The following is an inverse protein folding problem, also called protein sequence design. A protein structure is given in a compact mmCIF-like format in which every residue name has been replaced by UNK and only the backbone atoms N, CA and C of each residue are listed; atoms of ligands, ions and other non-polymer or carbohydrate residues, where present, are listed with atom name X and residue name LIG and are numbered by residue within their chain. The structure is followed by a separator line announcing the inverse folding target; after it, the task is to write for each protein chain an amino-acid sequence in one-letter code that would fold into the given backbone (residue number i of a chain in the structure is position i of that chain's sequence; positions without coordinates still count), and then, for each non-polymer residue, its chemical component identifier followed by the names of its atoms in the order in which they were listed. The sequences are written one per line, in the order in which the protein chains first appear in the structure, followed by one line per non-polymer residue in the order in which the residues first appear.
data_IF_418469866979
#
_entry.id   IF_418469866979
#
_cell.length_a   1.000
_cell.length_b   1.000
_cell.length_c   1.000
_cell.angle_alpha   90.00
_cell.angle_beta   90.00
_cell.angle_gamma   90.00
#
_symmetry.space_group_name_H-M   'P 1'
#
loop_
_entity.id
_entity.type
_entity.pdbx_description
1 polymer ?
#
# COMPACT_ATOMS: atom_id res chain seq x y z
N UNK A 1 -28.97 -7.15 -13.03
CA UNK A 1 -27.66 -6.46 -13.96
C UNK A 1 -27.42 -5.48 -13.68
N UNK A 2 -28.20 -4.56 -14.70
CA UNK A 2 -28.08 -2.97 -14.70
C UNK A 2 -28.05 -2.08 -13.21
N UNK A 3 -29.72 -2.48 -12.88
CA UNK A 3 -29.43 -2.01 -11.77
C UNK A 3 -28.51 -1.86 -10.70
N UNK A 4 -27.82 -3.55 -10.26
CA UNK A 4 -27.23 -3.01 -9.64
C UNK A 4 -25.84 -2.52 -9.43
N UNK A 5 -25.51 -2.29 -10.76
CA UNK A 5 -24.40 -1.60 -11.48
C UNK A 5 -24.88 0.22 -11.12
N UNK A 6 -25.62 0.46 -11.22
CA UNK A 6 -26.35 1.58 -11.55
C UNK A 6 -26.11 2.12 -10.12
N UNK A 7 -27.04 0.80 -9.11
CA UNK A 7 -26.78 1.48 -7.70
C UNK A 7 -25.27 1.58 -7.10
N UNK A 8 -24.45 0.81 -7.35
CA UNK A 8 -23.22 0.77 -7.09
C UNK A 8 -22.60 2.22 -7.68
N UNK A 9 -22.22 2.73 -8.92
CA UNK A 9 -22.25 3.89 -9.53
C UNK A 9 -22.80 5.18 -8.64
N UNK A 10 -24.18 5.23 -8.08
CA UNK A 10 -24.98 6.04 -7.67
C UNK A 10 -24.37 6.05 -5.80
N UNK A 11 -24.19 5.16 -5.53
CA UNK A 11 -23.92 4.78 -3.83
C UNK A 11 -22.00 5.72 -4.16
N UNK A 12 -21.19 5.27 -4.95
CA UNK A 12 -19.60 5.34 -5.15
C UNK A 12 -20.16 7.31 -5.57
N UNK A 13 -20.57 7.71 -5.93
CA UNK A 13 -20.83 9.24 -6.53
C UNK A 13 -21.31 10.17 -5.08
N UNK A 14 -22.13 9.15 -4.77
CA UNK A 14 -22.63 10.06 -3.49
C UNK A 14 -21.87 9.85 -2.01
N UNK A 15 -21.17 8.82 -2.06
CA UNK A 15 -19.76 8.79 -1.06
C UNK A 15 -18.45 10.01 -1.54
N UNK A 16 -18.14 9.62 -2.79
CA UNK A 16 -17.22 11.04 -3.61
C UNK A 16 -17.97 12.65 -3.09
N UNK A 17 -19.17 12.90 -3.15
CA UNK A 17 -19.74 13.74 -3.04
C UNK A 17 -19.47 14.55 -1.26
N UNK A 18 -19.66 13.64 -0.37
CA UNK A 18 -19.49 13.87 1.07
C UNK A 18 -18.25 14.51 1.39
N UNK A 19 -17.46 14.86 0.63
CA UNK A 19 -15.72 15.64 1.15
C UNK A 19 -15.47 15.26 2.20
N UNK A 20 -15.12 14.30 2.48
CA UNK A 20 -14.52 13.63 3.98
C UNK A 20 -12.79 13.69 3.83
N UNK A 21 -12.60 14.96 3.88
CA UNK A 21 -11.11 15.65 3.67
C UNK A 21 -10.14 14.26 4.88
N UNK A 22 -10.46 13.65 5.66
CA UNK A 22 -9.76 13.35 6.83
C UNK A 22 -9.11 11.55 6.08
N UNK A 23 -9.73 11.28 4.91
CA UNK A 23 -9.37 10.06 4.67
C UNK A 23 -8.06 10.11 2.90
N UNK A 24 -7.06 9.42 3.24
CA UNK A 24 -6.48 9.13 2.31
C UNK A 24 -6.87 8.59 1.05
N UNK A 25 -6.77 8.84 -0.20
CA UNK A 25 -7.04 8.59 -1.35
C UNK A 25 -7.26 6.71 -1.12
N UNK A 26 -5.93 6.52 -0.98
CA UNK A 26 -6.25 5.06 -0.68
C UNK A 26 -6.43 3.83 0.19
N UNK A 27 -6.92 4.82 1.52
CA UNK A 27 -7.79 4.09 2.24
C UNK A 27 -9.25 4.11 1.61
N UNK A 28 -9.58 5.43 1.42
CA UNK A 28 -11.05 5.56 0.82
C UNK A 28 -11.14 4.32 -0.37
N UNK A 29 -10.23 4.27 -1.45
CA UNK A 29 -10.21 3.21 -2.09
C UNK A 29 -10.73 2.27 -1.55
N UNK A 30 -9.71 1.68 -0.61
CA UNK A 30 -9.62 0.26 -0.30
C UNK A 30 -11.04 -0.11 0.55
N UNK A 31 -11.56 0.99 1.41
CA UNK A 31 -13.07 1.16 2.12
C UNK A 31 -14.16 0.73 1.00
N UNK A 32 -14.00 1.46 -0.21
CA UNK A 32 -15.15 1.21 -1.59
C UNK A 32 -15.22 -0.30 -1.77
N UNK A 33 -13.87 -1.04 -2.13
CA UNK A 33 -13.52 -1.72 -2.30
C UNK A 33 -14.18 -3.17 -1.61
N UNK A 34 -13.85 -2.93 -0.35
CA UNK A 34 -14.75 -3.29 0.49
C UNK A 34 -16.01 -3.50 0.65
N UNK A 35 -16.72 -2.65 0.31
CA UNK A 35 -17.89 -2.23 0.38
C UNK A 35 -18.93 -3.32 -0.58
N UNK A 36 -18.39 -2.72 -1.74
CA UNK A 36 -18.63 -3.73 -2.89
C UNK A 36 -18.39 -4.68 -2.76
N UNK A 37 -17.39 -5.42 -2.61
CA UNK A 37 -16.73 -7.10 -2.72
C UNK A 37 -18.00 -7.73 -1.29
N UNK A 38 -18.07 -6.97 -0.45
CA UNK A 38 -19.21 -7.59 0.80
C UNK A 38 -20.41 -7.75 0.67
N UNK A 39 -20.81 -5.97 -1.10
CA UNK A 39 -22.24 -6.65 -1.10
C UNK A 39 -22.55 -7.68 -2.16
N UNK A 40 -21.31 -7.82 -3.22
CA UNK A 40 -21.17 -8.38 -3.92
C UNK A 40 -21.31 -10.06 -3.39
N UNK A 41 -20.71 -10.35 -2.29
CA UNK A 41 -20.64 -11.69 -1.74
C UNK A 41 -22.37 -11.95 -1.30
N UNK A 42 -22.41 -11.08 -0.84
CA UNK A 42 -24.47 -11.39 -0.39
C UNK A 42 -25.70 -11.52 -1.09
N UNK A 43 -24.90 -11.07 -2.53
CA UNK A 43 -25.78 -11.21 -3.33
C UNK A 43 -25.74 -12.30 -4.71
N UNK A 44 -24.59 -13.27 -3.96
CA UNK A 44 -24.44 -14.42 -4.70
C UNK A 44 -24.18 -14.21 -6.46
N UNK A 45 -23.72 -13.17 -6.52
CA UNK A 45 -23.23 -12.52 -8.05
C UNK A 45 -21.79 -12.86 -7.98
N UNK A 46 -20.97 -13.67 -7.29
CA UNK A 46 -20.01 -13.96 -7.22
C UNK A 46 -19.07 -15.04 -8.59
N UNK A 47 -19.99 -15.58 -9.29
CA UNK A 47 -19.48 -16.40 -10.51
C UNK A 47 -18.89 -15.60 -11.50
N UNK A 48 -20.09 -14.69 -11.82
CA UNK A 48 -19.82 -13.94 -12.81
C UNK A 48 -19.07 -12.53 -12.63
N UNK A 49 -18.18 -12.23 -11.71
CA UNK A 49 -18.14 -11.17 -11.17
C UNK A 49 -16.40 -11.53 -11.13
N UNK A 50 -16.44 -12.82 -10.66
CA UNK A 50 -14.36 -13.51 -10.60
C UNK A 50 -13.83 -12.93 -12.01
N UNK A 51 -14.49 -13.07 -12.73
CA UNK A 51 -13.76 -13.04 -14.13
C UNK A 51 -13.32 -11.73 -14.52
N UNK A 52 -13.87 -10.80 -14.17
CA UNK A 52 -13.78 -9.40 -14.55
C UNK A 52 -12.17 -8.87 -13.12
N UNK A 53 -12.06 -9.77 -12.25
CA UNK A 53 -11.41 -9.03 -11.11
C UNK A 53 -10.17 -10.05 -11.02
N UNK A 54 -10.22 -10.86 -11.88
CA UNK A 54 -8.63 -11.45 -12.20
C UNK A 54 -7.53 -10.49 -12.52
N UNK A 55 -7.16 -9.89 -11.54
CA UNK A 55 -6.27 -8.95 -11.59
C UNK A 55 -4.96 -9.39 -12.14
N UNK A 56 -4.32 -9.27 -13.45
CA UNK A 56 -3.17 -9.71 -13.96
C UNK A 56 -1.97 -8.89 -13.57
N UNK A 57 -1.32 -9.71 -12.38
CA UNK A 57 0.03 -8.94 -11.81
C UNK A 57 0.68 -8.77 -12.53
N UNK A 58 1.10 -8.86 -13.74
CA UNK A 58 1.91 -9.42 -14.72
C UNK A 58 1.35 -7.75 -15.07
N UNK A 59 0.66 -7.19 -16.24
CA UNK A 59 -0.13 -5.84 -16.33
C UNK A 59 0.42 -4.97 -15.02
N UNK A 60 0.22 -5.48 -13.86
CA UNK A 60 0.29 -4.23 -12.97
C UNK A 60 2.21 -3.82 -12.84
N UNK A 61 2.94 -5.09 -12.71
CA UNK A 61 4.19 -5.11 -12.65
C UNK A 61 4.52 -4.62 -14.02
N UNK A 62 4.31 -4.99 -15.32
CA UNK A 62 5.00 -4.49 -16.19
C UNK A 62 4.76 -2.91 -17.42
N UNK A 63 3.46 -2.87 -16.73
CA UNK A 63 2.92 -1.80 -17.15
C UNK A 63 2.24 -0.60 -16.52
N UNK A 64 2.11 -1.22 -15.70
CA UNK A 64 1.69 0.20 -14.76
C UNK A 64 3.17 0.72 -13.60
N UNK A 65 3.47 0.20 -12.87
CA UNK A 65 4.75 0.66 -11.93
C UNK A 65 6.02 1.30 -12.81
N UNK A 66 6.18 0.89 -14.09
CA UNK A 66 7.52 1.78 -14.85
C UNK A 66 6.81 3.23 -14.48
N UNK A 67 6.23 3.12 -15.56
CA UNK A 67 5.88 4.85 -15.59
C UNK A 67 5.28 5.70 -14.10
N UNK A 68 4.95 5.10 -13.39
CA UNK A 68 4.94 5.75 -11.64
C UNK A 68 6.57 5.69 -11.28
N UNK A 69 7.09 4.55 -11.52
CA UNK A 69 8.40 4.90 -10.65
C UNK A 69 9.59 5.57 -11.60
N UNK A 70 9.37 6.30 -12.97
CA UNK A 70 9.58 6.90 -14.18
C UNK A 70 9.33 8.31 -13.76
N UNK A 71 8.28 8.51 -13.27
CA UNK A 71 7.56 9.80 -12.86
C UNK A 71 8.12 10.68 -11.45
N UNK A 72 8.07 9.40 -10.74
CA UNK A 72 8.57 9.95 -9.14
C UNK A 72 10.07 10.15 -9.28
N UNK A 73 10.68 9.31 -10.02
CA UNK A 73 12.43 9.51 -10.61
C UNK A 73 12.42 10.64 -10.70
N UNK A 74 11.85 10.68 -11.82
CA UNK A 74 11.98 12.25 -12.72
C UNK A 74 11.58 13.61 -12.63
N UNK A 75 10.67 13.60 -10.63
CA UNK A 75 10.79 14.57 -10.16
C UNK A 75 11.65 14.89 -8.93
N UNK A 76 12.68 13.47 -8.70
CA UNK A 76 13.66 13.90 -7.84
C UNK A 76 14.75 14.52 -7.94
N UNK A 77 15.31 15.41 -7.33
CA UNK A 77 16.04 16.11 -7.75
C UNK A 77 17.31 15.04 -7.19
N UNK A 78 18.56 14.66 -8.51
CA UNK A 78 19.67 13.90 -8.13
C UNK A 78 20.38 14.33 -6.84
N UNK A 79 21.07 15.42 -7.01
CA UNK A 79 21.72 16.13 -5.78
C UNK A 79 21.77 15.74 -4.58
N UNK A 80 20.75 15.88 -3.94
CA UNK A 80 20.03 15.69 -2.29
C UNK A 80 19.82 13.97 -2.25
N UNK A 81 19.41 13.28 -3.26
CA UNK A 81 18.95 12.26 -2.94
C UNK A 81 20.51 11.18 -3.17
N UNK A 82 21.78 11.45 -3.80
CA UNK A 82 22.55 10.94 -3.62
C UNK A 82 24.01 11.25 -2.69
N UNK A 83 23.92 12.86 -1.89
CA UNK A 83 24.49 12.85 -0.57
C UNK A 83 23.87 12.40 0.65
N UNK A 84 22.72 12.20 0.71
CA UNK A 84 22.03 11.24 1.64
C UNK A 84 21.50 9.82 1.49
N UNK A 85 22.09 8.98 0.26
CA UNK A 85 22.45 7.72 -0.05
C UNK A 85 22.42 6.84 1.37
N UNK A 86 23.44 6.88 1.87
CA UNK A 86 24.44 6.23 2.84
C UNK A 86 23.34 6.28 4.07
N UNK A 87 22.05 7.04 4.61
CA UNK A 87 20.93 7.10 5.48
C UNK A 87 20.35 6.40 4.72
N UNK A 88 19.67 6.60 3.29
CA UNK A 88 18.60 5.70 2.51
C UNK A 88 18.76 4.19 2.81
N UNK A 89 19.75 3.74 2.48
CA UNK A 89 20.23 2.50 2.71
C UNK A 89 20.33 1.74 3.94
N UNK A 90 20.45 2.60 5.06
CA UNK A 90 20.84 2.34 6.14
C UNK A 90 19.04 1.70 6.41
N UNK A 91 18.43 3.22 6.30
CA UNK A 91 16.91 2.77 6.79
C UNK A 91 16.09 1.27 6.15
N UNK A 92 16.75 2.02 4.71
CA UNK A 92 15.62 0.70 3.69
C UNK A 92 16.35 -0.85 4.18
N UNK A 93 17.17 -1.19 4.59
CA UNK A 93 18.03 -2.61 5.13
C UNK A 93 17.91 -2.27 6.59
N UNK A 94 18.51 -1.66 7.14
CA UNK A 94 18.72 -1.95 8.74
C UNK A 94 17.07 -2.06 9.53
N UNK A 95 16.70 -0.93 8.46
CA UNK A 95 15.43 -0.31 9.55
C UNK A 95 13.97 -1.25 9.08
N UNK A 96 14.18 -1.94 8.20
CA UNK A 96 12.81 -2.99 7.74
C UNK A 96 13.53 -4.18 7.95
N UNK A 97 14.45 -4.61 8.07
CA UNK A 97 15.06 -5.91 8.77
C UNK A 97 14.71 -5.73 10.54
N UNK A 98 15.00 -4.64 11.31
CA UNK A 98 14.13 -4.82 12.54
C UNK A 98 12.63 -4.77 12.59
N UNK A 99 12.32 -3.75 11.53
CA UNK A 99 10.72 -3.92 11.94
C UNK A 99 10.13 -4.90 11.48
N UNK A 100 10.52 -6.11 10.60
CA UNK A 100 10.73 -7.19 9.88
C UNK A 100 10.48 -8.27 11.37
N UNK A 101 11.56 -8.07 12.09
CA UNK A 101 11.70 -8.95 13.28
C UNK A 101 11.02 -8.65 14.52
N UNK A 102 10.94 -7.23 14.65
CA UNK A 102 9.58 -6.96 15.39
C UNK A 102 8.65 -7.03 15.41
N UNK A 103 7.96 -6.58 14.21
CA UNK A 103 6.68 -7.31 13.95
C UNK A 103 6.17 -8.86 13.71
N UNK A 104 7.26 -9.20 13.44
CA UNK A 104 6.91 -11.01 13.83
C UNK A 104 6.84 -11.43 14.57
N UNK A 105 8.26 -11.11 15.56
CA UNK A 105 7.89 -11.20 17.15
C UNK A 105 6.93 -10.88 18.04
N UNK A 106 6.65 -9.57 17.83
CA UNK A 106 4.95 -9.32 18.35
C UNK A 106 4.02 -10.10 18.15
N UNK A 107 3.70 -10.32 16.91
CA UNK A 107 2.45 -11.33 16.39
C UNK A 107 2.53 -12.63 17.08
N UNK A 108 4.26 -13.66 17.06
CA UNK A 108 4.40 -14.87 17.83
C UNK A 108 3.97 -14.79 19.24
N UNK A 109 4.56 -13.45 19.44
CA UNK A 109 4.30 -13.21 21.14
C UNK A 109 2.40 -12.89 21.35
N UNK A 110 1.97 -12.30 20.65
CA UNK A 110 0.25 -11.69 20.39
C UNK A 110 -0.38 -13.76 20.34
N UNK A 111 0.52 -14.15 19.56
CA UNK A 111 -0.43 -16.06 19.65
C UNK A 111 -0.37 -16.76 20.73
N UNK A 112 0.56 -16.23 21.44
CA UNK A 112 1.41 -17.36 23.11
C UNK A 112 0.31 -16.47 24.16
N UNK A 113 -0.34 -15.04 24.13
CA UNK A 113 -1.04 -14.48 25.02
C UNK A 113 -2.28 -15.13 24.16
N UNK A 114 -2.91 -16.08 23.70
CA UNK A 114 -3.88 -16.09 22.93
C UNK A 114 -4.95 -14.41 22.39
N UNK A 115 -4.34 -13.47 22.04
CA UNK A 115 -4.93 -12.27 21.46
C UNK A 115 -5.19 -12.82 20.00
N UNK A 116 -4.22 -13.50 19.35
CA UNK A 116 -4.53 -14.13 17.69
C UNK A 116 -4.00 -15.78 17.67
N UNK A 117 -4.53 -15.70 16.16
CA UNK A 117 -4.63 -17.29 16.05
C UNK A 117 -2.87 -17.68 16.17
N UNK A 118 -2.25 -18.75 16.87
CA UNK A 118 -1.35 -19.45 17.37
C UNK A 118 -0.93 -19.85 16.17
N UNK A 119 -0.13 -19.18 15.35
CA UNK A 119 0.85 -19.72 14.28
C UNK A 119 2.32 -20.40 14.57
N UNK A 120 2.98 -21.15 13.74
CA UNK A 120 4.60 -21.16 13.85
C UNK A 120 5.40 -19.97 13.78
N UNK A 121 6.67 -19.89 14.50
CA UNK A 121 7.32 -18.71 14.47
C UNK A 121 7.51 -17.98 12.96
N UNK A 122 8.30 -19.50 11.78
CA UNK A 122 8.08 -18.90 10.33
C UNK A 122 7.14 -18.17 9.69
N UNK A 123 6.00 -18.55 9.99
CA UNK A 123 4.47 -18.06 9.70
C UNK A 123 4.48 -16.27 10.21
N UNK A 124 4.94 -16.27 11.29
CA UNK A 124 4.78 -14.68 12.03
C UNK A 124 5.78 -14.12 11.35
N UNK A 125 7.09 -14.48 11.48
CA UNK A 125 8.14 -14.34 10.65
C UNK A 125 8.08 -13.71 8.97
N UNK A 126 7.59 -14.80 8.38
CA UNK A 126 7.04 -14.11 7.24
C UNK A 126 5.91 -13.39 6.79
N UNK A 127 4.89 -13.08 7.82
CA UNK A 127 3.96 -12.02 8.11
C UNK A 127 5.02 -10.71 8.18
N UNK A 128 5.89 -10.88 9.28
CA UNK A 128 6.38 -9.25 9.30
C UNK A 128 7.48 -8.69 8.51
N UNK A 129 7.86 -9.68 7.21
CA UNK A 129 8.64 -9.66 6.27
C UNK A 129 7.28 -8.77 5.19
N UNK A 130 6.32 -9.01 5.32
CA UNK A 130 5.11 -8.87 4.41
C UNK A 130 4.96 -7.40 4.65
N UNK A 131 4.41 -7.00 5.86
CA UNK A 131 4.36 -5.96 6.36
C UNK A 131 5.38 -4.85 6.51
N UNK A 132 6.33 -5.08 6.32
CA UNK A 132 7.54 -4.25 6.28
C UNK A 132 8.00 -3.59 5.50
N UNK A 133 7.76 -3.89 4.27
CA UNK A 133 7.37 -3.10 2.59
C UNK A 133 6.64 -2.21 2.82
N UNK A 134 7.40 -1.01 2.59
CA UNK A 134 6.55 0.27 2.69
C UNK A 134 6.43 1.42 1.32
N UNK A 135 4.66 1.59 1.41
CA UNK A 135 4.45 2.20 -0.17
C UNK A 135 4.67 3.52 0.18
N UNK A 136 5.71 4.44 -0.29
CA UNK A 136 5.75 5.75 -0.29
C UNK A 136 4.48 6.62 -1.00
N UNK A 137 3.77 6.21 -1.76
CA UNK A 137 2.75 6.74 -3.24
C UNK A 137 1.57 7.55 -2.62
N UNK A 138 1.24 7.45 -1.14
CA UNK A 138 -0.09 8.46 -0.38
C UNK A 138 0.88 9.33 0.56
N UNK A 139 1.84 8.90 0.88
CA UNK A 139 2.56 10.09 1.61
C UNK A 139 3.61 11.11 0.59
N UNK A 140 4.05 10.54 -0.56
CA UNK A 140 4.62 11.40 -1.63
C UNK A 140 3.42 12.31 -2.42
N UNK A 141 2.46 11.91 -2.53
CA UNK A 141 1.66 12.78 -3.04
C UNK A 141 0.91 13.76 -2.15
N UNK A 142 0.92 13.58 -0.74
CA UNK A 142 0.77 14.93 0.64
C UNK A 142 1.87 15.60 0.29
N UNK A 143 3.07 15.26 0.29
CA UNK A 143 3.90 16.09 0.19
C UNK A 143 4.58 16.57 -0.86
N UNK A 144 4.00 16.58 -1.65
CA UNK A 144 3.97 17.58 -3.27
C UNK A 144 2.81 17.94 -2.92
N UNK A 145 1.65 18.06 -2.66
CA UNK A 145 0.90 19.15 -2.40
C UNK A 145 0.79 20.40 -1.53
N UNK A 146 1.51 19.59 0.09
CA UNK A 146 2.57 20.73 1.00
C UNK A 146 3.37 21.50 0.65
N UNK A 147 4.34 21.26 -0.73
CA UNK A 147 5.92 21.95 -0.65
C UNK A 147 6.78 21.47 -0.01
N UNK A 148 6.87 19.90 0.41
CA UNK A 148 7.94 19.41 0.77
C UNK A 148 9.37 20.16 0.66
N UNK A 149 9.82 19.80 1.83
CA UNK A 149 11.80 19.47 1.27
C UNK A 149 12.30 18.63 0.66
N UNK A 150 12.90 18.91 -0.35
CA UNK A 150 13.25 17.96 -1.30
C UNK A 150 14.38 16.85 -0.77
N UNK A 151 15.03 17.20 0.01
CA UNK A 151 15.81 15.87 0.84
C UNK A 151 14.69 15.12 1.78
N UNK A 152 13.94 15.57 2.29
CA UNK A 152 12.60 14.52 2.81
C UNK A 152 12.31 13.89 1.96
N UNK A 153 11.89 14.33 0.78
CA UNK A 153 11.04 13.44 -0.26
C UNK A 153 11.72 12.56 -1.11
N UNK A 154 13.72 13.37 -1.26
CA UNK A 154 14.27 11.70 -1.84
C UNK A 154 14.76 10.68 -0.94
N UNK A 155 14.58 11.15 0.94
CA UNK A 155 14.80 10.09 1.44
C UNK A 155 13.58 8.99 1.98
N UNK A 156 12.66 9.39 2.00
CA UNK A 156 11.62 8.77 1.97
C UNK A 156 11.24 8.04 0.32
N UNK A 157 11.37 8.58 -0.58
CA UNK A 157 11.49 8.07 -1.61
C UNK A 157 11.97 6.77 -2.21
N UNK A 158 13.84 7.07 -1.34
CA UNK A 158 14.26 6.24 -1.46
C UNK A 158 14.40 4.88 -0.72
N UNK A 159 14.00 5.57 0.75
CA UNK A 159 13.71 4.35 1.52
C UNK A 159 12.77 3.34 1.21
N UNK A 160 11.39 3.60 0.52
CA UNK A 160 10.27 2.79 0.27
C UNK A 160 10.61 2.27 -1.06
N UNK A 161 11.50 2.60 -2.10
CA UNK A 161 12.03 1.97 -3.38
C UNK A 161 12.74 0.92 -3.21
N UNK A 162 13.77 1.07 -1.80
CA UNK A 162 15.29 -0.07 -1.94
C UNK A 162 14.16 -0.55 -0.79
N UNK A 163 13.73 -0.16 0.28
CA UNK A 163 12.82 -1.49 0.86
C UNK A 163 12.00 -2.28 0.04
N UNK A 164 11.04 -2.33 -0.99
CA UNK A 164 10.69 -2.80 -2.06
C UNK A 164 11.48 -3.95 -2.45
N UNK A 165 12.84 -4.02 -2.85
CA UNK A 165 13.69 -4.56 -3.45
C UNK A 165 14.03 -5.79 -2.42
N UNK A 166 14.20 -5.32 -0.93
CA UNK A 166 14.56 -5.91 0.08
C UNK A 166 13.72 -7.24 0.61
#
# INVERSE_FOLDING_TARGET
QISMLVLAFVLSHLLRRRRVYYLPEASASLLIGLIVGGLASVSNAQKSTRRWFNFREELFFLFLLPPIIFQSGFSLAPKPFFSNFGAIITFAIVGTLIASIVTGVLVYLAGLIHLVYRMPLVECMMFGALVSATDPVTVLSIFQELGTDVNLYALVFGESVLNDAV
#
